data_IF_310462631166
#
_entry.id   IF_310462631166
#
_cell.length_a   1.000
_cell.length_b   1.000
_cell.length_c   1.000
_cell.angle_alpha   90.00
_cell.angle_beta   90.00
_cell.angle_gamma   90.00
#
_symmetry.space_group_name_H-M   'P 1'
#
loop_
_entity.id
_entity.type
_entity.pdbx_description
1 polymer ?
#
# COMPACT_ATOMS: atom_id res chain seq x y z
N UNK A 1 -23.21 -15.35 8.22
CA UNK A 1 -23.85 -13.77 9.35
C UNK A 1 -24.03 -12.77 7.91
N UNK A 2 -25.69 -12.03 7.97
CA UNK A 2 -25.56 -11.19 7.69
C UNK A 2 -24.98 -9.77 8.41
N UNK A 3 -24.87 -8.97 7.64
CA UNK A 3 -24.63 -7.64 8.29
C UNK A 3 -25.62 -6.99 9.57
N UNK A 4 -26.91 -7.64 9.30
CA UNK A 4 -27.74 -6.72 10.55
C UNK A 4 -27.32 -8.22 11.74
N UNK A 5 -26.98 -9.16 11.75
CA UNK A 5 -26.98 -10.13 12.45
C UNK A 5 -25.53 -9.39 13.19
N UNK A 6 -24.14 -9.35 12.31
CA UNK A 6 -22.93 -8.57 13.17
C UNK A 6 -23.60 -7.52 13.44
N UNK A 7 -24.08 -6.61 13.54
CA UNK A 7 -24.71 -5.37 13.55
C UNK A 7 -25.30 -5.33 15.29
N UNK A 8 -26.13 -6.79 15.35
CA UNK A 8 -27.14 -6.69 16.84
C UNK A 8 -26.18 -7.83 17.47
N UNK A 9 -25.22 -7.82 17.10
CA UNK A 9 -23.64 -8.91 18.15
C UNK A 9 -22.66 -8.08 18.26
N UNK A 10 -22.58 -6.73 17.63
CA UNK A 10 -21.41 -5.99 17.83
C UNK A 10 -20.64 -6.64 17.93
N UNK A 11 -20.58 -7.13 16.41
CA UNK A 11 -19.30 -7.78 15.41
C UNK A 11 -19.33 -7.19 14.71
N UNK A 12 -19.86 -6.17 13.90
CA UNK A 12 -19.95 -5.17 12.83
C UNK A 12 -18.67 -4.05 13.08
N UNK A 13 -17.60 -3.65 12.39
CA UNK A 13 -16.50 -2.82 12.23
C UNK A 13 -16.78 -1.79 11.34
N UNK A 14 -16.45 -0.49 11.65
CA UNK A 14 -16.69 0.40 10.57
C UNK A 14 -15.05 0.86 10.02
N UNK A 15 -14.23 0.80 9.31
CA UNK A 15 -13.25 1.62 8.57
C UNK A 15 -13.83 2.28 7.56
N UNK A 16 -13.42 3.54 7.93
CA UNK A 16 -13.74 4.85 7.42
C UNK A 16 -12.33 5.04 6.71
N UNK A 17 -12.57 5.31 5.27
CA UNK A 17 -11.51 5.53 4.29
C UNK A 17 -11.96 6.93 3.40
N UNK A 18 -10.24 7.41 3.11
CA UNK A 18 -10.54 8.73 2.48
C UNK A 18 -11.19 8.88 0.95
N UNK A 19 -12.41 9.60 0.56
CA UNK A 19 -12.66 10.40 -0.14
C UNK A 19 -12.58 9.84 -1.12
N UNK A 20 -12.90 9.40 -2.52
CA UNK A 20 -12.06 10.07 -4.09
C UNK A 20 -12.39 11.56 -4.20
N UNK A 21 -11.29 11.51 -5.00
CA UNK A 21 -11.50 12.97 -6.23
C UNK A 21 -12.47 13.19 -6.89
N UNK A 22 -13.44 13.78 -6.74
CA UNK A 22 -14.48 14.22 -7.78
C UNK A 22 -14.11 15.59 -8.13
N UNK A 23 -13.96 15.63 -9.51
CA UNK A 23 -14.28 16.75 -10.29
C UNK A 23 -15.23 16.76 -11.44
N UNK A 24 -15.80 17.56 -12.48
CA UNK A 24 -16.70 17.73 -13.54
C UNK A 24 -16.23 16.26 -14.53
N UNK A 25 -15.00 16.36 -15.07
CA UNK A 25 -14.59 15.32 -16.05
C UNK A 25 -13.00 14.62 -15.29
N UNK A 26 -13.36 13.99 -14.16
CA UNK A 26 -11.81 13.52 -13.42
C UNK A 26 -12.77 12.43 -12.14
N UNK A 27 -12.17 11.70 -12.05
CA UNK A 27 -12.77 11.00 -10.93
C UNK A 27 -11.43 9.55 -10.40
N UNK A 28 -10.69 10.39 -9.37
CA UNK A 28 -9.58 9.57 -8.82
C UNK A 28 -9.70 8.85 -7.90
N UNK A 29 -9.90 7.25 -7.77
CA UNK A 29 -9.77 6.31 -6.91
C UNK A 29 -8.58 5.68 -6.01
N UNK A 30 -7.44 6.66 -6.10
CA UNK A 30 -6.07 6.32 -5.56
C UNK A 30 -6.45 5.56 -4.11
N UNK A 31 -6.88 6.22 -2.90
CA UNK A 31 -6.80 5.83 -1.99
C UNK A 31 -7.50 4.18 -1.96
N UNK A 32 -9.36 4.29 -2.81
CA UNK A 32 -9.58 2.91 -2.52
C UNK A 32 -8.83 1.51 -3.43
N UNK A 33 -7.65 2.28 -4.35
CA UNK A 33 -6.87 1.27 -5.02
C UNK A 33 -6.25 0.84 -4.25
N UNK A 34 -5.51 1.37 -3.17
CA UNK A 34 -4.75 1.02 -1.97
C UNK A 34 -5.10 0.32 -1.21
N UNK A 35 -6.66 0.19 -0.73
CA UNK A 35 -7.42 -0.42 0.29
C UNK A 35 -6.96 -1.71 -0.58
N UNK A 36 -7.78 -1.77 -1.96
CA UNK A 36 -8.42 -2.95 -2.68
C UNK A 36 -7.30 -3.97 -2.91
N UNK A 37 -5.94 -3.20 -2.98
CA UNK A 37 -4.56 -4.08 -2.80
C UNK A 37 -4.50 -4.39 -1.65
N UNK A 38 -4.37 -3.68 -0.55
CA UNK A 38 -4.19 -4.23 0.80
C UNK A 38 -4.84 -5.54 1.24
N UNK A 39 -6.24 -5.06 1.04
CA UNK A 39 -7.26 -6.65 1.58
C UNK A 39 -7.24 -7.97 0.53
N UNK A 40 -6.26 -7.39 -0.53
CA UNK A 40 -6.35 -8.98 -1.35
C UNK A 40 -4.85 -9.27 -1.16
N UNK A 41 -3.71 -8.27 -0.39
CA UNK A 41 -2.23 -9.12 -0.16
C UNK A 41 -2.80 -9.90 1.17
N UNK A 42 -1.34 -10.70 1.22
CA UNK A 42 -1.32 -11.68 2.19
C UNK A 42 -1.13 -11.00 3.50
N UNK A 43 -0.85 -9.72 4.05
CA UNK A 43 -0.45 -9.14 4.92
C UNK A 43 -2.01 -8.72 5.75
N UNK A 44 -2.72 -8.89 4.54
CA UNK A 44 -4.30 -7.91 4.79
C UNK A 44 -4.05 -6.35 5.09
N UNK A 45 -5.16 -6.17 5.52
CA UNK A 45 -5.11 -4.60 5.58
C UNK A 45 -5.60 -4.22 6.98
N UNK A 46 -4.95 -3.49 7.91
CA UNK A 46 -5.22 -2.05 9.02
C UNK A 46 -4.61 -1.09 9.24
N UNK A 47 -3.93 0.14 9.04
CA UNK A 47 -3.64 1.21 9.82
C UNK A 47 -4.59 2.14 9.79
N UNK A 48 -5.76 1.92 9.39
CA UNK A 48 -6.56 3.44 9.42
C UNK A 48 -7.29 3.26 10.83
N UNK A 49 -8.10 3.93 11.03
CA UNK A 49 -8.78 4.20 12.48
C UNK A 49 -10.18 3.22 11.90
N UNK A 50 -10.78 2.30 13.14
CA UNK A 50 -12.00 1.42 12.99
C UNK A 50 -12.10 2.00 14.22
N UNK A 51 -13.83 1.70 14.44
CA UNK A 51 -14.78 1.78 15.17
C UNK A 51 -15.61 0.52 15.34
N UNK A 52 -15.65 0.00 16.62
CA UNK A 52 -17.00 -0.59 17.12
C UNK A 52 -18.83 0.12 16.67
N UNK A 53 -19.07 -1.00 15.94
CA UNK A 53 -20.73 -0.41 15.86
C UNK A 53 -21.35 -0.53 16.82
N UNK A 54 -22.11 -0.35 17.60
CA UNK A 54 -22.99 -1.02 18.20
C UNK A 54 -24.63 -0.51 18.41
N UNK A 55 -25.19 -1.25 17.96
CA UNK A 55 -26.78 -1.17 17.71
C UNK A 55 -27.71 0.01 19.18
N UNK A 56 -28.12 0.79 18.37
CA UNK A 56 -29.13 1.30 19.14
C UNK A 56 -28.31 2.60 20.24
N UNK A 57 -26.79 3.04 19.90
CA UNK A 57 -25.96 4.00 20.65
C UNK A 57 -25.39 4.58 19.32
N UNK A 58 -25.50 6.17 19.88
CA UNK A 58 -24.26 7.03 19.27
C UNK A 58 -23.16 6.77 19.16
N UNK A 59 -22.41 6.01 17.93
CA UNK A 59 -20.72 5.64 17.57
C UNK A 59 -20.79 6.42 16.62
N UNK A 60 -19.52 7.87 16.91
CA UNK A 60 -19.34 8.40 15.85
C UNK A 60 -18.65 7.69 14.83
N UNK A 61 -18.00 7.85 13.79
CA UNK A 61 -17.29 7.50 12.70
C UNK A 61 -16.24 8.52 12.05
N UNK A 62 -15.07 8.14 11.91
CA UNK A 62 -13.88 9.21 11.47
C UNK A 62 -14.65 9.98 9.83
N UNK A 63 -14.94 11.37 9.93
CA UNK A 63 -15.35 11.83 9.00
C UNK A 63 -15.11 13.63 8.93
N UNK A 64 -14.43 13.72 7.80
CA UNK A 64 -14.16 15.26 7.57
C UNK A 64 -15.70 16.29 6.97
N UNK A 65 -15.90 17.48 7.51
CA UNK A 65 -17.15 18.15 6.55
C UNK A 65 -18.60 17.44 6.62
N UNK A 66 -18.84 16.60 8.20
CA UNK A 66 -19.48 15.64 7.24
C UNK A 66 -20.15 14.01 6.50
N UNK A 67 -19.15 14.46 5.17
CA UNK A 67 -18.85 13.16 4.55
C UNK A 67 -18.23 11.99 4.98
N UNK A 68 -18.81 10.61 5.20
CA UNK A 68 -18.27 9.63 5.88
C UNK A 68 -18.86 8.32 5.11
N UNK A 69 -17.80 7.70 4.74
CA UNK A 69 -17.67 6.69 4.21
C UNK A 69 -17.01 5.21 3.94
N UNK A 70 -16.91 3.90 4.18
CA UNK A 70 -15.76 3.49 4.31
C UNK A 70 -16.60 1.89 4.30
N UNK A 71 -15.52 0.80 4.65
CA UNK A 71 -15.94 -0.40 4.77
C UNK A 71 -16.54 -0.98 6.39
N UNK A 72 -17.32 -1.60 6.08
CA UNK A 72 -17.70 -2.96 7.23
C UNK A 72 -17.02 -4.19 7.26
N UNK A 73 -16.57 -4.34 8.72
CA UNK A 73 -16.06 -5.11 8.62
C UNK A 73 -16.38 -6.52 9.68
N UNK A 74 -16.38 -8.23 9.40
CA UNK A 74 -16.83 -8.36 10.07
C UNK A 74 -15.64 -9.09 11.17
N UNK A 75 -15.86 -8.82 12.37
CA UNK A 75 -15.03 -8.94 13.23
C UNK A 75 -14.45 -10.21 13.11
N UNK A 76 -15.31 -11.09 13.71
CA UNK A 76 -14.97 -12.57 13.59
C UNK A 76 -13.92 -13.22 12.60
N UNK A 77 -14.07 -12.57 11.30
CA UNK A 77 -13.10 -12.83 10.53
C UNK A 77 -11.66 -12.13 10.23
N UNK A 78 -11.69 -10.84 11.19
CA UNK A 78 -10.60 -10.21 11.30
C UNK A 78 -9.31 -10.65 12.42
N UNK A 79 -8.06 -10.59 12.35
CA UNK A 79 -7.62 -10.54 13.72
C UNK A 79 -6.97 -9.35 14.22
N UNK A 80 -7.83 -9.06 15.07
CA UNK A 80 -7.99 -8.04 16.13
C UNK A 80 -7.00 -8.19 17.81
N UNK A 81 -6.75 -7.07 17.76
CA UNK A 81 -5.22 -7.11 18.44
C UNK A 81 -4.83 -6.32 19.65
N UNK A 82 -6.19 -5.36 19.13
CA UNK A 82 -6.61 -3.89 20.86
C UNK A 82 -7.57 -3.77 20.22
N UNK A 83 -8.22 -3.65 21.58
CA UNK A 83 -9.64 -2.68 22.01
C UNK A 83 -9.74 -1.50 22.78
N UNK A 84 -10.61 0.06 22.61
CA UNK A 84 -9.98 0.55 23.15
C UNK A 84 -11.44 1.41 23.53
N UNK A 85 -11.65 2.14 24.70
CA UNK A 85 -13.11 2.66 24.29
C UNK A 85 -12.85 4.28 24.35
N UNK A 86 -11.74 4.55 24.30
CA UNK A 86 -11.38 6.21 23.66
C UNK A 86 -11.02 5.68 22.23
N UNK A 87 -10.48 6.74 21.59
CA UNK A 87 -9.26 6.89 20.22
C UNK A 87 -7.94 7.22 20.78
N UNK A 88 -7.48 6.41 20.60
CA UNK A 88 -6.00 6.49 21.25
C UNK A 88 -5.18 7.11 20.60
N UNK A 89 -5.70 6.72 19.17
CA UNK A 89 -4.59 7.79 17.36
C UNK A 89 -3.86 6.92 17.61
N UNK A 90 -3.43 5.95 17.20
CA UNK A 90 -2.21 4.80 17.74
C UNK A 90 -1.83 5.11 16.01
N UNK A 91 -0.15 4.93 16.00
CA UNK A 91 0.21 5.31 14.65
C UNK A 91 0.31 3.76 14.32
N UNK A 92 1.50 3.86 13.14
CA UNK A 92 2.08 2.64 12.38
C UNK A 92 2.69 1.70 13.39
N UNK A 93 3.67 2.07 14.20
CA UNK A 93 4.43 2.05 15.27
C UNK A 93 3.79 1.55 16.39
N UNK A 94 2.99 1.82 16.75
CA UNK A 94 2.37 1.33 18.35
C UNK A 94 1.35 0.18 17.49
N UNK A 95 0.50 0.33 16.51
CA UNK A 95 -0.03 -1.08 16.17
C UNK A 95 0.91 -2.18 16.11
N UNK A 96 2.06 -1.92 15.31
CA UNK A 96 2.74 -3.28 15.10
C UNK A 96 3.20 -3.92 16.47
N UNK A 97 3.43 -2.86 17.57
CA UNK A 97 4.02 -2.92 18.89
C UNK A 97 2.84 -3.89 19.71
N UNK A 98 1.93 -3.43 19.28
CA UNK A 98 0.60 -4.14 20.25
C UNK A 98 0.63 -5.23 19.55
N UNK A 99 0.65 -5.20 18.24
CA UNK A 99 -0.13 -6.74 17.38
C UNK A 99 1.47 -7.95 18.09
N UNK A 100 2.58 -7.99 17.91
CA UNK A 100 3.41 -8.60 18.10
C UNK A 100 3.24 -8.78 20.03
N UNK A 101 2.91 -7.55 21.09
CA UNK A 101 3.05 -8.07 22.50
C UNK A 101 2.22 -8.79 22.46
N UNK A 102 0.97 -8.84 22.19
CA UNK A 102 -0.81 -9.40 22.19
C UNK A 102 -1.09 -10.33 21.33
N UNK A 103 -0.37 -11.04 20.43
CA UNK A 103 -0.10 -12.32 19.65
C UNK A 103 -0.84 -13.91 20.40
N UNK A 104 -1.51 -14.16 19.87
CA UNK A 104 -2.43 -15.35 19.98
C UNK A 104 -3.52 -15.06 21.90
N UNK A 105 -3.94 -13.85 21.62
CA UNK A 105 -4.88 -13.46 22.58
C UNK A 105 -6.13 -13.31 21.87
N UNK A 106 -7.53 -13.52 22.19
CA UNK A 106 -8.72 -13.45 22.02
C UNK A 106 -9.29 -12.39 22.67
N UNK A 107 -9.08 -11.45 21.02
CA UNK A 107 -10.24 -10.24 21.69
C UNK A 107 -11.82 -9.97 21.93
N UNK A 108 -12.21 -11.38 21.38
CA UNK A 108 -13.41 -11.41 20.94
C UNK A 108 -14.20 -11.82 22.13
N UNK A 109 -14.17 -12.37 22.89
CA UNK A 109 -15.16 -12.67 24.15
C UNK A 109 -14.67 -12.82 25.84
N UNK A 110 -13.74 -13.26 25.84
CA UNK A 110 -12.74 -13.46 26.81
C UNK A 110 -11.38 -13.81 26.63
N UNK A 111 -10.24 -13.13 27.29
CA UNK A 111 -9.35 -13.56 28.02
C UNK A 111 -8.52 -13.82 29.26
N UNK A 112 -7.41 -14.32 29.32
CA UNK A 112 -6.73 -14.58 30.61
C UNK A 112 -6.07 -13.28 30.93
N UNK A 113 -5.29 -12.83 29.88
CA UNK A 113 -4.58 -11.53 30.52
C UNK A 113 -4.83 -10.14 30.86
N UNK A 114 -5.87 -10.04 30.80
CA UNK A 114 -6.72 -8.80 31.33
C UNK A 114 -6.64 -8.04 30.26
N UNK A 115 -6.50 -8.39 29.15
CA UNK A 115 -6.89 -7.04 28.13
C UNK A 115 -8.48 -7.22 27.66
N UNK A 116 -8.85 -6.00 27.66
CA UNK A 116 -10.55 -5.79 27.30
C UNK A 116 -11.32 -6.32 25.78
N UNK A 117 -11.99 -7.14 25.86
CA UNK A 117 -12.55 -7.51 24.88
C UNK A 117 -13.46 -7.04 23.67
N UNK A 118 -14.04 -7.47 22.75
CA UNK A 118 -15.16 -6.43 22.08
C UNK A 118 -16.36 -7.15 22.72
N UNK A 119 -16.41 -7.86 23.21
CA UNK A 119 -17.71 -8.16 24.42
C UNK A 119 -18.07 -7.04 25.49
N UNK A 120 -16.87 -6.67 26.20
CA UNK A 120 -16.54 -5.92 27.46
C UNK A 120 -16.36 -4.16 26.68
N UNK A 121 -15.89 -4.02 25.94
CA UNK A 121 -15.97 -2.62 24.99
C UNK A 121 -17.42 -2.39 24.67
N UNK A 122 -17.93 -3.51 23.80
CA UNK A 122 -19.56 -3.20 23.78
C UNK A 122 -20.42 -2.82 24.45
N UNK A 123 -20.93 -3.89 25.60
CA UNK A 123 -21.12 -3.28 27.31
C UNK A 123 -20.95 -2.37 27.65
N UNK A 124 -19.67 -1.83 27.76
CA UNK A 124 -19.08 -0.43 27.81
C UNK A 124 -19.17 1.09 27.08
N UNK A 125 -19.78 0.50 26.04
CA UNK A 125 -20.28 1.57 25.10
C UNK A 125 -21.66 1.54 25.21
N UNK A 126 -22.57 0.54 26.06
CA UNK A 126 -24.07 0.38 26.02
C UNK A 126 -24.42 1.07 27.01
N UNK A 127 -23.54 1.16 28.10
CA UNK A 127 -23.47 1.66 29.38
C UNK A 127 -23.16 2.98 29.61
N UNK A 128 -22.30 3.59 28.54
CA UNK A 128 -21.69 4.82 28.90
C UNK A 128 -22.39 5.83 27.78
N UNK A 129 -21.92 7.30 27.99
CA UNK A 129 -22.50 7.96 27.16
C UNK A 129 -22.53 8.30 25.54
N UNK A 130 -23.66 8.57 25.10
CA UNK A 130 -23.59 8.37 23.61
C UNK A 130 -22.36 9.55 22.74
N UNK A 131 -21.74 9.72 21.89
CA UNK A 131 -20.88 10.48 21.07
C UNK A 131 -19.86 9.80 21.07
N UNK A 132 -19.22 9.02 22.24
CA UNK A 132 -17.59 8.94 22.11
C UNK A 132 -17.36 7.64 21.16
N UNK A 133 -15.74 8.44 20.25
CA UNK A 133 -15.41 7.54 19.45
C UNK A 133 -14.37 6.14 20.08
N UNK A 134 -14.22 5.46 19.62
CA UNK A 134 -14.08 3.85 20.34
C UNK A 134 -12.83 3.40 19.02
N UNK A 135 -11.97 2.75 19.50
CA UNK A 135 -10.95 2.11 18.71
C UNK A 135 -10.72 0.71 18.45
N UNK A 136 -10.96 0.18 17.32
CA UNK A 136 -10.22 -1.62 17.45
C UNK A 136 -9.10 -1.04 16.48
N UNK A 137 -8.20 -2.06 16.66
CA UNK A 137 -7.09 -2.30 16.19
C UNK A 137 -6.93 -3.95 15.75
N UNK A 138 -7.16 -4.17 14.47
CA UNK A 138 -6.85 -5.50 13.89
C UNK A 138 -6.21 -5.61 12.63
N UNK A 139 -6.27 -7.02 11.28
CA UNK A 139 -6.15 -6.92 10.55
C UNK A 139 -7.20 -7.81 10.01
N UNK A 140 -7.33 -7.08 8.44
CA UNK A 140 -7.95 -7.67 7.90
C UNK A 140 -8.38 -7.62 6.48
N UNK A 141 -8.73 -8.66 5.64
CA UNK A 141 -8.69 -9.10 4.36
C UNK A 141 -10.10 -9.17 3.65
N UNK A 142 -9.96 -9.27 2.79
CA UNK A 142 -11.01 -9.35 1.42
C UNK A 142 -12.50 -10.11 1.91
N UNK A 143 -11.93 -10.96 2.60
CA UNK A 143 -12.83 -12.20 2.99
C UNK A 143 -13.94 -11.16 4.52
N UNK A 144 -12.96 -10.86 5.38
CA UNK A 144 -13.89 -10.38 6.06
C UNK A 144 -14.78 -8.85 5.79
N UNK A 145 -14.36 -8.24 4.75
CA UNK A 145 -15.36 -7.59 4.16
C UNK A 145 -16.94 -7.46 4.20
N UNK A 146 -17.57 -7.61 4.88
CA UNK A 146 -18.82 -7.89 5.35
C UNK A 146 -19.91 -6.96 4.44
N UNK A 147 -19.50 -5.75 4.20
CA UNK A 147 -20.44 -4.76 3.25
C UNK A 147 -19.15 -3.36 3.05
N UNK A 148 -20.26 -2.20 2.61
CA UNK A 148 -20.07 -0.74 2.54
C UNK A 148 -20.74 0.02 3.44
N UNK A 149 -20.30 1.39 3.98
CA UNK A 149 -21.27 2.36 4.75
C UNK A 149 -21.02 3.68 4.31
N UNK A 150 -21.78 4.32 4.26
CA UNK A 150 -22.42 5.35 4.30
C UNK A 150 -22.92 6.49 5.23
N UNK A 151 -22.52 7.70 5.74
CA UNK A 151 -23.16 7.84 6.91
C UNK A 151 -24.02 8.76 6.25
N UNK A 152 -25.61 8.85 7.45
CA UNK A 152 -26.31 9.52 6.83
C UNK A 152 -26.81 10.88 7.50
N UNK A 153 -27.05 11.95 6.81
CA UNK A 153 -27.74 12.83 7.00
C UNK A 153 -28.85 13.05 7.92
N UNK A 154 -29.09 13.83 8.71
CA UNK A 154 -30.64 13.96 9.31
C UNK A 154 -31.18 14.77 8.10
N UNK A 155 -31.78 14.56 7.06
CA UNK A 155 -32.98 15.10 5.86
C UNK A 155 -33.66 16.03 6.32
N UNK A 156 -34.39 15.73 7.57
CA UNK A 156 -35.50 17.47 7.94
C UNK A 156 -34.16 18.50 8.62
N UNK A 157 -33.21 18.58 9.22
CA UNK A 157 -32.79 19.60 9.64
C UNK A 157 -31.28 19.94 8.67
N UNK A 158 -30.91 18.78 7.85
CA UNK A 158 -29.61 19.41 7.20
C UNK A 158 -30.08 20.30 6.30
N UNK A 159 -28.52 21.34 6.35
CA UNK A 159 -27.77 22.26 5.26
C UNK A 159 -28.30 21.59 4.11
N UNK A 160 -28.38 22.74 2.92
CA UNK A 160 -28.24 22.55 1.74
C UNK A 160 -27.08 21.72 1.15
N UNK A 161 -25.60 22.44 1.87
CA UNK A 161 -24.49 21.55 1.53
C UNK A 161 -24.39 20.84 2.17
N UNK A 162 -25.07 20.01 2.95
CA UNK A 162 -24.81 19.13 3.95
C UNK A 162 -25.78 17.65 2.92
N UNK A 163 -26.95 18.25 3.00
CA UNK A 163 -27.44 17.44 1.57
C UNK A 163 -26.71 17.24 0.23
N UNK A 164 -26.31 18.12 -0.13
CA UNK A 164 -25.57 17.92 -1.73
C UNK A 164 -23.65 16.84 -0.91
N UNK A 165 -23.38 17.06 0.05
CA UNK A 165 -22.80 16.48 0.46
C UNK A 165 -22.49 14.90 0.89
N UNK A 166 -24.17 14.58 1.10
CA UNK A 166 -24.40 13.32 1.54
C UNK A 166 -25.07 12.72 -0.09
N UNK A 167 -25.72 12.96 -0.86
CA UNK A 167 -25.79 12.74 -2.05
C UNK A 167 -24.58 12.45 -3.28
N UNK A 168 -23.54 13.31 -2.88
CA UNK A 168 -22.29 13.05 -3.85
C UNK A 168 -21.36 11.61 -3.02
N UNK A 169 -21.81 11.58 -1.46
CA UNK A 169 -21.21 10.33 -0.99
C UNK A 169 -21.99 9.20 -1.36
N UNK A 170 -23.31 9.48 -0.93
CA UNK A 170 -24.32 8.03 -2.14
C UNK A 170 -23.41 7.71 -3.50
N UNK A 171 -23.29 8.30 -4.20
CA UNK A 171 -22.60 8.50 -5.97
C UNK A 171 -21.60 7.83 -5.80
N UNK A 172 -20.69 7.90 -4.69
CA UNK A 172 -19.20 7.96 -4.43
C UNK A 172 -19.34 6.55 -4.37
N UNK A 173 -19.76 6.11 -3.02
CA UNK A 173 -19.55 4.77 -2.82
C UNK A 173 -20.51 3.34 -3.20
N UNK A 174 -21.48 3.96 -4.26
CA UNK A 174 -22.17 3.31 -5.36
C UNK A 174 -20.96 3.08 -6.31
N UNK A 175 -20.09 4.02 -6.74
CA UNK A 175 -19.38 3.98 -7.76
C UNK A 175 -17.88 3.04 -7.28
N UNK A 176 -17.08 2.96 -5.88
CA UNK A 176 -16.45 2.28 -5.16
C UNK A 176 -16.94 1.11 -5.21
N UNK A 177 -17.83 0.97 -5.00
CA UNK A 177 -18.77 -1.14 -4.79
C UNK A 177 -18.54 -1.46 -6.16
N UNK A 178 -18.93 -0.79 -7.29
CA UNK A 178 -18.60 -1.38 -8.37
C UNK A 178 -17.35 -1.55 -8.72
N UNK A 179 -16.15 -0.51 -8.60
CA UNK A 179 -15.30 -0.58 -8.83
C UNK A 179 -14.48 -1.81 -7.94
N UNK A 180 -14.74 -1.71 -6.59
CA UNK A 180 -14.26 -3.21 -5.90
C UNK A 180 -14.64 -3.98 -6.60
N UNK A 181 -15.73 -4.86 -6.69
CA UNK A 181 -16.33 -5.96 -7.09
C UNK A 181 -15.56 -5.79 -8.54
N UNK A 182 -15.57 -5.35 -9.64
CA UNK A 182 -15.12 -5.26 -10.89
C UNK A 182 -13.93 -5.84 -10.97
N UNK A 183 -12.72 -4.66 -10.33
CA UNK A 183 -11.44 -4.38 -10.46
C UNK A 183 -10.61 -5.61 -9.46
N UNK A 184 -11.28 -6.22 -8.19
CA UNK A 184 -10.75 -6.66 -7.13
C UNK A 184 -11.57 -8.02 -7.22
N UNK A 185 -12.54 -8.37 -7.50
CA UNK A 185 -13.44 -9.57 -7.77
C UNK A 185 -14.22 -9.64 -6.05
N UNK A 186 -14.41 -8.85 -5.47
CA UNK A 186 -15.52 -8.88 -4.50
C UNK A 186 -16.75 -9.56 -5.39
N UNK A 187 -17.41 -10.45 -4.22
CA UNK A 187 -18.96 -10.84 -4.90
C UNK A 187 -19.67 -9.94 -4.39
N UNK A 188 -20.79 -9.82 -5.68
CA UNK A 188 -21.48 -8.71 -5.50
C UNK A 188 -22.12 -8.90 -4.56
N UNK A 189 -23.18 -10.28 -3.88
CA UNK A 189 -23.56 -10.35 -2.67
C UNK A 189 -23.13 -10.15 -1.48
N UNK A 190 -21.58 -9.72 -1.62
CA UNK A 190 -20.88 -10.31 0.01
C UNK A 190 -20.40 -8.22 0.23
N UNK A 191 -20.78 -7.68 -0.48
CA UNK A 191 -20.62 -5.69 -0.74
C UNK A 191 -21.41 -5.07 -0.62
N UNK A 192 -22.65 -4.78 0.03
CA UNK A 192 -23.64 -4.64 0.21
C UNK A 192 -23.56 -3.28 0.94
N UNK A 193 -24.10 -2.36 0.40
CA UNK A 193 -23.77 -1.05 1.16
C UNK A 193 -25.17 -0.49 1.76
N UNK A 194 -24.74 0.12 2.93
CA UNK A 194 -25.66 0.49 4.46
C UNK A 194 -25.66 1.92 4.49
N UNK A 195 -26.46 2.70 4.71
CA UNK A 195 -26.82 3.79 5.28
C UNK A 195 -27.09 3.81 7.02
N UNK A 196 -25.66 4.38 7.50
CA UNK A 196 -25.22 4.02 8.88
C UNK A 196 -25.95 5.61 9.78
N UNK A 197 -27.26 5.48 10.44
CA UNK A 197 -27.34 6.43 11.14
C UNK A 197 -26.30 6.43 12.45
N UNK A 198 -26.01 7.22 12.39
CA UNK A 198 -24.95 7.30 14.03
C UNK A 198 -25.84 7.79 14.97
N UNK A 199 -26.66 8.33 14.72
CA UNK A 199 -27.22 9.25 16.41
C UNK A 199 -28.01 7.79 16.78
N UNK A 200 -28.33 7.23 15.76
CA UNK A 200 -29.57 6.51 16.12
C UNK A 200 -28.94 4.96 16.42
N UNK A 201 -27.94 4.89 16.36
CA UNK A 201 -26.88 3.56 16.29
C UNK A 201 -27.93 2.85 15.06
N UNK A 202 -28.15 3.10 13.89
CA UNK A 202 -28.88 1.74 13.59
C UNK A 202 -28.58 2.04 11.79
N UNK A 203 -28.67 0.76 11.21
CA UNK A 203 -28.19 0.55 9.52
C UNK A 203 -29.44 0.88 8.77
N UNK A 204 -29.56 1.73 7.84
CA UNK A 204 -30.74 1.32 6.98
C UNK A 204 -29.88 0.92 5.45
N UNK A 205 -31.22 0.42 4.94
CA UNK A 205 -30.64 0.11 3.07
C UNK A 205 -30.61 1.05 2.31
N UNK A 206 -29.45 0.88 1.85
CA UNK A 206 -29.07 1.84 0.75
C UNK A 206 -30.63 2.17 -0.33
N UNK A 207 -30.71 3.38 -0.72
CA UNK A 207 -31.97 3.64 -1.83
C UNK A 207 -31.61 3.18 -3.53
N UNK A 208 -32.50 2.74 -3.80
CA UNK A 208 -32.13 2.27 -5.37
C UNK A 208 -31.33 3.13 -6.68
N UNK A 209 -30.99 2.63 -7.66
CA UNK A 209 -30.21 3.72 -8.09
C UNK A 209 -30.83 4.98 -8.36
N UNK A 210 -32.23 4.41 -9.19
CA UNK A 210 -33.24 5.20 -9.41
C UNK A 210 -33.61 6.32 -8.66
N UNK A 211 -33.69 5.91 -7.27
CA UNK A 211 -33.94 6.97 -6.23
C UNK A 211 -32.90 7.89 -6.15
N UNK A 212 -31.51 7.23 -6.04
CA UNK A 212 -30.34 7.55 -5.80
C UNK A 212 -29.77 9.01 -6.84
N UNK A 213 -29.94 8.47 -8.50
CA UNK A 213 -29.86 9.79 -9.32
C UNK A 213 -31.11 10.81 -9.45
N UNK A 214 -32.06 10.18 -9.05
CA UNK A 214 -33.27 11.54 -8.91
C UNK A 214 -32.89 12.59 -7.91
N UNK A 215 -32.35 11.91 -6.70
CA UNK A 215 -31.90 12.55 -5.58
C UNK A 215 -30.69 13.28 -5.85
N UNK A 216 -29.94 12.62 -6.40
CA UNK A 216 -28.56 13.61 -6.41
C UNK A 216 -28.77 14.74 -7.46
N UNK A 217 -29.81 14.69 -8.43
CA UNK A 217 -29.57 15.60 -9.71
C UNK A 217 -30.63 16.57 -9.10
N UNK A 218 -31.33 16.66 -7.91
CA UNK A 218 -32.00 17.98 -7.24
C UNK A 218 -30.83 18.55 -6.53
N UNK A 219 -29.86 17.51 -5.98
CA UNK A 219 -28.80 18.70 -5.64
C UNK A 219 -27.36 18.89 -6.87
N UNK A 220 -27.47 19.15 -8.05
CA UNK A 220 -26.72 19.30 -9.15
C UNK A 220 -25.80 18.30 -9.38
N UNK A 221 -25.92 16.71 -9.51
CA UNK A 221 -24.87 16.05 -9.86
C UNK A 221 -25.72 15.37 -10.76
N UNK A 222 -25.65 15.09 -11.75
CA UNK A 222 -25.87 15.06 -13.32
C UNK A 222 -25.02 14.43 -13.92
N UNK A 223 -25.10 13.93 -15.70
CA UNK A 223 -24.68 13.68 -16.76
C UNK A 223 -23.61 15.00 -17.28
N UNK A 224 -24.54 16.22 -16.67
CA UNK A 224 -23.89 17.50 -17.02
C UNK A 224 -23.11 18.00 -16.75
N UNK A 225 -23.51 17.94 -15.11
CA UNK A 225 -22.04 18.82 -14.15
C UNK A 225 -21.72 17.66 -14.07
N UNK A 226 -21.09 16.41 -14.06
CA UNK A 226 -20.00 15.25 -13.49
C UNK A 226 -20.42 14.23 -14.85
N UNK A 227 -20.01 14.69 -16.20
CA UNK A 227 -20.14 13.58 -17.09
C UNK A 227 -19.33 12.51 -16.66
N UNK A 228 -18.17 12.28 -16.24
CA UNK A 228 -16.84 10.96 -15.64
C UNK A 228 -17.61 10.38 -14.66
N UNK A 229 -18.14 11.29 -13.77
CA UNK A 229 -18.61 9.83 -12.29
C UNK A 229 -19.53 9.60 -13.17
N UNK A 230 -20.81 9.77 -14.28
CA UNK A 230 -21.83 8.92 -14.28
C UNK A 230 -21.82 7.87 -15.87
N UNK A 231 -20.20 8.56 -16.90
CA UNK A 231 -19.85 7.48 -17.45
C UNK A 231 -19.39 6.33 -16.36
N UNK A 232 -18.46 6.47 -15.68
CA UNK A 232 -17.93 5.66 -14.84
C UNK A 232 -18.70 4.61 -13.76
N UNK A 233 -20.24 5.11 -13.38
CA UNK A 233 -21.12 4.73 -12.88
C UNK A 233 -22.48 3.45 -13.91
N UNK A 234 -22.63 3.92 -15.27
CA UNK A 234 -23.12 4.05 -16.37
C UNK A 234 -22.96 1.83 -16.45
N UNK A 235 -23.66 1.22 -16.55
CA UNK A 235 -23.18 -0.39 -16.96
C UNK A 235 -22.51 -0.39 -18.22
N UNK A 236 -22.50 0.62 -19.20
CA UNK A 236 -21.55 0.13 -20.29
C UNK A 236 -19.98 0.44 -20.08
N UNK A 237 -19.73 0.90 -18.51
CA UNK A 237 -18.64 1.44 -18.29
C UNK A 237 -18.03 -0.26 -17.64
N UNK A 238 -16.81 -0.54 -17.61
CA UNK A 238 -16.84 -1.68 -17.14
C UNK A 238 -14.65 -1.38 -16.60
N UNK A 239 -14.81 -1.53 -15.44
CA UNK A 239 -13.40 -1.32 -14.38
C UNK A 239 -12.30 -3.06 -15.07
N UNK A 240 -11.03 -2.65 -15.14
CA UNK A 240 -10.57 -3.97 -15.59
C UNK A 240 -9.91 -4.12 -14.40
N UNK A 241 -9.90 -5.60 -14.41
CA UNK A 241 -9.31 -6.52 -13.02
C UNK A 241 -7.96 -6.14 -13.02
N UNK A 242 -7.29 -5.98 -11.50
CA UNK A 242 -6.26 -5.63 -10.83
C UNK A 242 -5.32 -6.68 -11.52
N UNK A 243 -3.97 -6.17 -12.57
CA UNK A 243 -3.25 -7.03 -12.58
C UNK A 243 -2.56 -7.94 -11.29
N UNK A 244 -2.42 -9.35 -11.56
CA UNK A 244 -1.19 -9.60 -10.51
C UNK A 244 -0.04 -9.14 -10.52
N UNK A 245 0.12 -9.21 -9.44
CA UNK A 245 1.53 -8.25 -9.19
C UNK A 245 2.28 -10.04 -9.06
N UNK A 246 3.57 -9.15 -9.62
CA UNK A 246 4.79 -9.80 -9.90
C UNK A 246 5.50 -10.48 -8.74
N UNK A 247 6.16 -11.30 -8.78
CA UNK A 247 6.77 -11.71 -7.36
C UNK A 247 8.37 -11.04 -7.63
N UNK A 248 8.96 -10.66 -6.13
CA UNK A 248 10.32 -10.63 -6.27
C UNK A 248 11.26 -11.52 -7.03
N UNK A 249 10.89 -12.46 -7.07
CA UNK A 249 11.37 -13.87 -7.93
C UNK A 249 11.09 -13.81 -9.17
N UNK A 250 10.27 -13.54 -9.73
CA UNK A 250 9.89 -13.07 -11.10
C UNK A 250 10.52 -12.04 -11.83
N UNK A 251 10.87 -10.99 -10.83
CA UNK A 251 11.43 -9.64 -11.33
C UNK A 251 12.43 -9.61 -11.89
N UNK A 252 13.29 -10.33 -10.33
CA UNK A 252 14.72 -10.66 -10.23
C UNK A 252 14.88 -11.69 -11.65
N UNK A 253 14.72 -12.62 -12.15
CA UNK A 253 14.50 -13.46 -13.25
C UNK A 253 14.14 -12.76 -14.46
N UNK A 254 13.39 -11.85 -14.72
CA UNK A 254 13.10 -11.14 -15.88
C UNK A 254 14.26 -9.73 -16.15
N UNK A 255 14.69 -9.46 -14.78
CA UNK A 255 15.50 -8.00 -15.31
C UNK A 255 17.16 -8.28 -15.27
N UNK A 256 17.29 -9.00 -14.14
CA UNK A 256 18.34 -9.36 -13.88
C UNK A 256 19.49 -10.23 -14.65
N UNK A 257 20.70 -10.54 -14.83
CA UNK A 257 21.11 -11.47 -16.02
C UNK A 257 21.66 -12.65 -15.11
N UNK A 258 21.63 -13.54 -15.69
CA UNK A 258 21.74 -14.90 -15.09
C UNK A 258 23.07 -15.74 -14.50
N UNK A 259 24.07 -14.82 -14.97
CA UNK A 259 25.25 -14.41 -14.24
C UNK A 259 25.53 -14.16 -13.12
N UNK A 260 24.73 -13.10 -13.00
CA UNK A 260 24.65 -12.05 -11.89
C UNK A 260 23.55 -12.91 -10.97
N UNK A 261 22.89 -13.58 -11.30
CA UNK A 261 21.74 -14.24 -10.54
C UNK A 261 22.17 -16.09 -9.69
N UNK A 262 23.20 -15.97 -11.04
CA UNK A 262 23.91 -17.50 -10.69
C UNK A 262 24.78 -17.16 -9.37
N UNK A 263 25.56 -16.28 -9.07
CA UNK A 263 26.70 -15.70 -8.64
C UNK A 263 26.40 -15.20 -7.02
N UNK A 264 25.37 -13.97 -7.30
CA UNK A 264 24.89 -13.02 -5.99
C UNK A 264 23.46 -13.22 -5.81
N UNK A 265 22.91 -14.22 -5.99
CA UNK A 265 21.76 -14.47 -5.63
C UNK A 265 21.04 -13.70 -3.90
N UNK A 266 21.91 -14.73 -3.50
CA UNK A 266 21.48 -14.65 -1.61
C UNK A 266 21.75 -13.41 -1.25
N UNK A 267 22.79 -12.82 -1.60
CA UNK A 267 23.16 -11.84 -1.12
C UNK A 267 22.18 -10.81 -1.64
N UNK A 268 21.66 -10.80 -2.53
CA UNK A 268 20.31 -9.87 -3.22
C UNK A 268 19.67 -9.77 -2.52
N UNK A 269 18.86 -10.92 -2.43
CA UNK A 269 17.87 -11.45 -1.06
C UNK A 269 17.80 -11.26 -0.08
N UNK A 270 19.30 -11.32 0.83
CA UNK A 270 19.62 -11.02 1.66
C UNK A 270 19.67 -9.51 2.25
N UNK A 271 19.89 -8.34 1.14
CA UNK A 271 19.99 -6.73 1.33
C UNK A 271 18.54 -6.48 1.01
N UNK A 272 17.94 -7.33 -0.04
CA UNK A 272 16.20 -6.83 -0.22
C UNK A 272 15.41 -7.35 1.56
N UNK A 273 15.70 -8.48 2.17
CA UNK A 273 14.76 -8.86 3.39
C UNK A 273 15.26 -7.78 4.27
N UNK A 274 16.09 -7.49 4.18
CA UNK A 274 16.81 -6.66 5.15
C UNK A 274 16.42 -5.02 5.21
N UNK A 275 16.05 -4.71 4.02
CA UNK A 275 15.17 -3.41 3.99
C UNK A 275 13.81 -3.45 3.64
N UNK A 276 13.27 -4.49 3.69
CA UNK A 276 11.68 -4.45 3.82
C UNK A 276 11.13 -4.75 5.42
N UNK A 277 10.18 -4.22 5.41
CA UNK A 277 9.49 -4.37 6.60
C UNK A 277 7.80 -4.66 6.00
N UNK A 278 7.71 -5.94 6.24
CA UNK A 278 5.79 -6.14 5.48
C UNK A 278 4.99 -5.14 6.09
N UNK A 279 4.03 -5.07 5.28
CA UNK A 279 2.36 -4.03 6.14
C UNK A 279 2.17 -5.40 7.30
N UNK A 280 2.04 -6.14 7.38
CA UNK A 280 1.44 -7.09 8.80
C UNK A 280 3.10 -7.07 9.39
N UNK A 281 4.20 -6.61 9.66
CA UNK A 281 5.40 -6.76 10.19
C UNK A 281 5.42 -8.22 10.38
N UNK A 282 5.38 -8.97 9.73
CA UNK A 282 5.64 -10.66 9.79
C UNK A 282 7.53 -10.34 9.31
N UNK A 283 8.12 -11.52 10.45
CA UNK A 283 9.59 -11.34 9.28
C UNK A 283 9.85 -11.70 8.38
N UNK A 284 10.51 -11.38 7.78
CA UNK A 284 11.51 -11.88 6.16
C UNK A 284 12.57 -12.28 6.36
N UNK A 285 13.00 -13.43 5.48
CA UNK A 285 14.67 -13.92 4.86
C UNK A 285 14.42 -13.84 4.05
N UNK A 286 15.51 -14.42 3.32
CA UNK A 286 16.30 -14.58 1.77
C UNK A 286 15.28 -15.22 0.89
N UNK A 287 14.20 -16.57 1.60
CA UNK A 287 13.78 -17.21 1.03
C UNK A 287 12.32 -16.35 0.83
N UNK A 288 11.72 -16.28 2.11
CA UNK A 288 10.14 -15.43 2.28
C UNK A 288 10.11 -14.48 1.03
N UNK A 289 11.02 -13.65 1.22
CA UNK A 289 11.52 -12.25 0.71
C UNK A 289 10.89 -12.32 -1.36
N UNK A 290 11.69 -13.57 -1.41
CA UNK A 290 11.06 -14.06 -2.99
C UNK A 290 9.66 -14.10 -3.37
N UNK A 291 8.72 -14.47 -2.37
CA UNK A 291 7.28 -14.50 -2.64
C UNK A 291 6.70 -13.14 -2.12
N UNK A 292 7.31 -11.97 -1.87
CA UNK A 292 6.64 -10.80 -1.99
C UNK A 292 6.53 -10.26 -3.74
N UNK A 293 5.50 -9.41 -3.60
CA UNK A 293 4.35 -8.96 -4.16
C UNK A 293 6.21 -7.64 -4.72
N UNK A 294 5.98 -7.71 -5.76
CA UNK A 294 7.04 -5.65 -5.99
C UNK A 294 5.67 -5.00 -6.34
N UNK A 295 5.57 -4.36 -5.77
CA UNK A 295 4.31 -3.28 -5.67
C UNK A 295 4.55 -2.02 -4.15
N UNK A 296 4.47 -0.70 -4.64
CA UNK A 296 4.90 0.22 -3.56
C UNK A 296 3.77 0.22 -2.45
N UNK A 297 2.95 -0.24 -2.24
CA UNK A 297 1.47 -0.22 -0.97
C UNK A 297 1.67 -1.81 -0.78
N UNK A 298 1.73 -2.75 -1.24
CA UNK A 298 1.84 -4.16 0.05
C UNK A 298 2.95 -4.81 -0.42
N UNK A 299 4.24 -4.49 -0.86
CA UNK A 299 5.31 -5.46 -0.98
C UNK A 299 6.44 -4.65 -1.33
N UNK A 300 7.71 -5.04 -2.19
CA UNK A 300 8.57 -4.02 -2.32
C UNK A 300 8.26 -3.12 -3.35
N UNK A 301 8.76 -1.81 -3.26
CA UNK A 301 8.79 -1.12 -4.68
C UNK A 301 9.92 -1.36 -5.34
N UNK A 302 9.49 -1.17 -6.56
CA UNK A 302 10.74 -1.44 -8.20
C UNK A 302 11.87 -0.24 -7.72
N UNK A 303 11.61 0.35 -6.77
CA UNK A 303 12.86 1.50 -6.63
C UNK A 303 13.70 0.97 -6.13
N UNK A 304 13.25 0.30 -4.41
CA UNK A 304 14.21 -1.07 -3.29
C UNK A 304 14.92 -1.52 -4.17
N UNK A 305 14.41 -2.53 -4.73
CA UNK A 305 14.68 -3.53 -6.12
C UNK A 305 16.01 -3.02 -6.88
N UNK A 306 15.76 -2.35 -7.37
CA UNK A 306 16.71 -1.56 -8.49
C UNK A 306 17.95 -1.05 -7.52
N UNK A 307 17.52 -0.53 -6.51
CA UNK A 307 18.89 0.27 -5.79
C UNK A 307 19.86 -0.83 -4.96
N UNK A 308 19.34 -2.21 -4.73
CA UNK A 308 20.17 -3.47 -4.60
C UNK A 308 20.60 -4.17 -5.95
N UNK A 309 20.50 -3.90 -6.78
CA UNK A 309 20.11 -5.00 -7.86
C UNK A 309 21.41 -3.88 -8.96
N UNK A 310 21.49 -2.54 -9.16
CA UNK A 310 22.12 -2.14 -9.82
C UNK A 310 23.48 -1.69 -9.34
N UNK A 311 23.90 -2.23 -8.05
CA UNK A 311 25.08 -2.72 -7.28
C UNK A 311 25.86 -3.96 -7.99
N UNK A 312 25.42 -4.59 -8.30
CA UNK A 312 25.47 -5.65 -8.82
C UNK A 312 25.72 -5.82 -10.81
N UNK A 313 24.82 -5.13 -11.06
CA UNK A 313 25.01 -5.08 -11.92
C UNK A 313 26.10 -3.98 -12.68
N UNK A 314 26.38 -3.12 -12.02
CA UNK A 314 27.74 -1.99 -11.99
C UNK A 314 29.00 -3.05 -11.93
N UNK A 315 29.12 -3.81 -11.02
CA UNK A 315 30.22 -4.29 -10.71
C UNK A 315 30.49 -5.53 -11.90
N UNK A 316 29.39 -6.36 -12.25
CA UNK A 316 29.68 -7.07 -13.64
C UNK A 316 30.37 -6.02 -14.88
N UNK A 317 29.27 -4.51 -15.09
CA UNK A 317 30.20 -4.18 -16.13
C UNK A 317 31.52 -3.79 -15.75
N UNK A 318 32.36 -3.50 -14.21
CA UNK A 318 33.45 -3.63 -14.11
C UNK A 318 34.24 -4.69 -14.41
N UNK A 319 33.88 -5.16 -14.10
CA UNK A 319 34.86 -7.21 -14.40
C UNK A 319 35.03 -6.74 -16.12
N UNK A 320 33.47 -7.19 -16.23
CA UNK A 320 33.63 -6.75 -18.00
C UNK A 320 34.77 -5.71 -18.68
N UNK A 321 34.71 -4.63 -18.19
CA UNK A 321 35.58 -3.50 -19.00
C UNK A 321 36.83 -3.84 -18.24
N UNK A 322 36.88 -4.47 -17.25
CA UNK A 322 38.54 -4.44 -17.27
C UNK A 322 39.39 -5.71 -17.30
N UNK A 323 38.23 -6.94 -17.77
CA UNK A 323 38.38 -8.01 -18.66
C UNK A 323 38.72 -7.82 -20.19
N UNK A 324 38.34 -6.92 -20.66
CA UNK A 324 37.99 -6.23 -21.71
C UNK A 324 39.59 -5.58 -21.78
N UNK A 325 39.48 -4.19 -21.45
CA UNK A 325 40.78 -3.71 -21.06
C UNK A 325 42.10 -4.68 -21.10
N UNK A 326 42.11 -5.45 -20.45
CA UNK A 326 43.04 -6.72 -20.20
C UNK A 326 43.27 -7.48 -21.58
N UNK A 327 42.37 -7.60 -22.45
CA UNK A 327 42.30 -8.65 -23.63
C UNK A 327 43.30 -7.73 -24.68
N UNK A 328 42.33 -6.60 -24.97
CA UNK A 328 43.45 -5.36 -25.78
C UNK A 328 45.16 -5.05 -25.28
N UNK A 329 45.37 -5.04 -23.92
CA UNK A 329 46.61 -4.75 -23.74
C UNK A 329 47.36 -6.29 -23.88
N UNK A 330 46.74 -7.60 -23.93
CA UNK A 330 47.57 -8.98 -23.78
C UNK A 330 48.11 -8.62 -25.73
N UNK A 331 47.05 -8.39 -26.30
CA UNK A 331 46.64 -8.45 -27.82
C UNK A 331 47.76 -7.24 -28.38
N UNK A 332 47.68 -6.13 -28.13
CA UNK A 332 48.59 -5.07 -28.44
C UNK A 332 50.45 -5.67 -27.81
N UNK A 333 50.57 -6.22 -26.81
CA UNK A 333 51.80 -6.79 -26.58
C UNK A 333 52.17 -7.86 -27.53
N UNK A 334 51.62 -8.78 -28.22
CA UNK A 334 52.29 -9.79 -29.40
C UNK A 334 52.54 -9.14 -30.62
N UNK A 335 51.97 -7.48 -30.61
CA UNK A 335 52.47 -6.88 -32.18
C UNK A 335 53.59 -6.01 -31.51
N UNK A 336 54.01 -5.91 -30.82
CA UNK A 336 55.45 -4.99 -29.94
C UNK A 336 56.26 -6.04 -29.94
N UNK A 337 56.77 -7.49 -30.12
CA UNK A 337 57.68 -7.88 -30.32
C UNK A 337 58.50 -8.81 -31.40
N UNK A 338 57.98 -8.23 -33.02
CA UNK A 338 58.50 -8.54 -33.99
C UNK A 338 59.12 -7.41 -34.76
N UNK A 339 60.48 -6.67 -34.09
CA UNK A 339 61.32 -6.13 -34.46
C UNK A 339 62.77 -6.46 -33.94
N UNK A 340 63.37 -7.56 -33.64
CA UNK A 340 64.48 -7.66 -33.65
C UNK A 340 65.42 -8.00 -35.31
N UNK A 341 65.78 -6.77 -36.21
CA UNK A 341 67.40 -6.94 -36.17
C UNK A 341 67.69 -7.31 -37.27
N UNK A 342 68.05 -6.82 -38.32
CA UNK A 342 69.33 -7.17 -39.24
C UNK A 342 70.20 -5.64 -38.62
N UNK A 343 71.29 -6.60 -38.68
CA UNK A 343 72.43 -4.65 -38.74
C UNK A 343 73.02 -4.73 -40.37
N UNK A 344 73.60 -3.41 -40.37
CA UNK A 344 74.67 -3.26 -41.08
C UNK A 344 75.34 -1.48 -40.23
N UNK A 345 76.20 -2.10 -39.75
CA UNK A 345 77.40 -1.50 -40.39
C UNK A 345 77.81 0.01 -40.58
N UNK A 346 78.47 1.08 -39.75
CA UNK A 346 79.88 1.57 -40.11
C UNK A 346 79.89 2.51 -39.18
N UNK A 347 80.89 2.69 -38.30
CA UNK A 347 81.63 3.42 -37.39
C UNK A 347 82.63 4.31 -38.12
N UNK A 348 82.78 5.39 -37.66
CA UNK A 348 82.89 6.20 -36.38
C UNK A 348 83.31 7.98 -36.93
N UNK A 349 83.07 8.72 -35.92
CA UNK A 349 84.20 9.84 -35.38
C UNK A 349 83.43 11.05 -35.85
N UNK A 350 83.17 12.25 -35.08
CA UNK A 350 84.48 12.92 -33.90
C UNK A 350 83.53 13.98 -33.43
N UNK A 351 83.92 14.33 -32.31
CA UNK A 351 84.25 15.44 -31.05
C UNK A 351 82.94 15.77 -30.50
N UNK A 352 82.73 16.56 -29.60
CA UNK A 352 83.28 16.70 -28.20
C UNK A 352 82.35 17.66 -27.26
N UNK A 353 82.69 17.31 -25.77
CA UNK A 353 82.54 18.28 -24.73
C UNK A 353 80.68 19.16 -24.59
N UNK A 354 80.44 19.33 -23.80
CA UNK A 354 80.95 19.34 -22.28
C UNK A 354 79.86 19.98 -21.13
N UNK A 355 79.83 19.10 -19.89
CA UNK A 355 79.42 19.34 -19.14
C UNK A 355 78.50 20.27 -18.61
N UNK A 356 77.48 19.79 -17.84
CA UNK A 356 77.51 20.05 -16.41
C UNK A 356 75.83 19.93 -16.15
N UNK A 357 75.50 19.66 -14.42
CA UNK A 357 74.96 20.04 -13.03
C UNK A 357 73.33 20.03 -13.05
N UNK A 358 73.37 19.24 -12.28
CA UNK A 358 72.13 19.48 -11.47
C UNK A 358 71.80 20.83 -10.66
N UNK A 359 71.17 21.41 -9.98
CA UNK A 359 70.02 20.50 -9.10
C UNK A 359 68.78 21.74 -8.65
N UNK A 360 67.38 20.45 -8.08
CA UNK A 360 66.67 21.06 -7.57
C UNK A 360 65.53 22.23 -7.08
N UNK A 361 64.86 22.02 -7.17
CA UNK A 361 63.48 22.94 -6.11
C UNK A 361 62.43 22.84 -5.98
N UNK A 362 62.22 22.16 -4.64
CA UNK A 362 60.60 22.49 -3.83
C UNK A 362 59.38 22.56 -4.43
N UNK A 363 58.63 21.80 -3.74
CA UNK A 363 57.39 22.25 -3.20
C UNK A 363 56.10 23.33 -3.53
N UNK A 364 55.18 22.73 -3.88
CA UNK A 364 53.80 23.32 -3.57
C UNK A 364 52.22 22.96 -3.88
N UNK A 365 51.72 21.80 -2.74
CA UNK A 365 50.70 22.65 -1.93
C UNK A 365 49.13 22.67 -2.75
N UNK A 366 48.06 22.29 -3.10
CA UNK A 366 46.78 22.73 -3.61
C UNK A 366 45.53 22.27 -2.06
N UNK A 367 44.86 23.46 -1.56
CA UNK A 367 44.02 23.11 -0.57
C UNK A 367 42.56 22.55 -1.33
#
# INVERSE_FOLDING_TARGET
>A
MTIGTLFAESRLIAKTVNRIILDPDYVGLQDWRTEGKLLCSPGGDCLSSTTLLVKGKYVPTYGIDGRCYGLLLDANQCYIYDVNSIDANTNRTDKLEKRAARKGINFLTENKKGFKTLDELSAEIKSGNDGHMNEVLLDAWKHSVAGLFVKIVDLETASSEALKHYYQSLLEIRLIQKFLIQTYGFSPGSLPICQYNEKEGRLLKFPSDEQLFAYARMHGFSKVTYPKLFELLSDEYTFKPAPKPITVKEYLELNIPTEILAADYEEICMQLAAKFEPFDGRPVDTVSILAEPVDDVIGLSETAIKEVTDIYLLKQKINEISLSASRDSFFNQSNASATRSEDSVLTPASEEADKKKMPDSTAAIFN
#
